data_IF_647221206346
#
_entry.id   IF_647221206346
#
_cell.length_a   1.000
_cell.length_b   1.000
_cell.length_c   1.000
_cell.angle_alpha   90.00
_cell.angle_beta   90.00
_cell.angle_gamma   90.00
#
_symmetry.space_group_name_H-M   'P 1'
#
loop_
_entity.id
_entity.type
_entity.pdbx_description
1 polymer ?
#
# COMPACT_ATOMS: atom_id res chain seq x y z
N UNK A 1 -6.21 -16.22 15.31
CA UNK A 1 -6.49 -15.49 16.01
C UNK A 1 -4.96 -14.54 14.66
N UNK A 2 -4.31 -15.07 15.34
CA UNK A 2 -2.62 -13.90 14.32
C UNK A 2 -3.09 -13.92 13.07
N UNK A 3 -3.57 -15.14 12.68
CA UNK A 3 -3.61 -14.85 11.20
C UNK A 3 -4.90 -13.84 10.13
N UNK A 4 -5.55 -13.50 11.24
CA UNK A 4 -6.63 -12.56 11.12
C UNK A 4 -5.89 -11.34 11.09
N UNK A 5 -5.24 -11.04 12.16
CA UNK A 5 -5.02 -10.38 12.43
C UNK A 5 -3.41 -9.33 11.49
N UNK A 6 -3.24 -10.60 11.23
CA UNK A 6 -2.08 -10.34 10.24
C UNK A 6 -2.49 -9.91 8.87
N UNK A 7 -3.78 -10.51 8.03
CA UNK A 7 -4.24 -10.20 7.24
C UNK A 7 -4.79 -8.97 6.88
N UNK A 8 -5.25 -8.37 8.07
CA UNK A 8 -6.12 -7.00 8.21
C UNK A 8 -4.47 -5.65 8.00
N UNK A 9 -3.47 -6.23 8.15
CA UNK A 9 -2.44 -5.02 8.75
C UNK A 9 -2.42 -5.39 7.03
N UNK A 10 -1.81 -6.40 6.70
CA UNK A 10 -1.35 -6.52 5.21
C UNK A 10 -2.29 -6.29 4.19
N UNK A 11 -3.83 -6.09 4.48
CA UNK A 11 -4.84 -5.74 3.82
C UNK A 11 -4.75 -3.54 3.73
N UNK A 12 -4.30 -3.55 4.85
CA UNK A 12 -4.05 -1.88 5.39
C UNK A 12 -2.62 -1.60 4.21
N UNK A 13 -1.63 -2.13 4.53
CA UNK A 13 -0.68 -2.25 3.77
C UNK A 13 -0.59 -1.90 2.03
N UNK A 14 -1.05 -3.09 1.67
CA UNK A 14 -1.94 -3.61 0.24
C UNK A 14 -2.89 -2.13 0.01
N UNK A 15 -3.77 -1.31 0.54
CA UNK A 15 -4.50 -0.51 0.59
C UNK A 15 -3.47 1.22 -0.01
N UNK A 16 -2.81 1.08 0.59
CA UNK A 16 -1.67 2.13 0.92
C UNK A 16 -0.99 2.04 -0.18
N UNK A 17 -0.31 1.22 -0.72
CA UNK A 17 0.81 1.25 -1.60
C UNK A 17 -0.08 1.14 -2.90
N UNK A 18 -1.23 0.86 -3.13
CA UNK A 18 -2.28 0.73 -4.42
C UNK A 18 -2.25 1.86 -4.63
N UNK A 19 -3.19 2.54 -3.04
CA UNK A 19 -3.36 4.21 -3.33
C UNK A 19 -2.41 4.83 -4.04
N UNK A 20 -1.19 4.79 -3.57
CA UNK A 20 -0.09 5.43 -3.38
C UNK A 20 0.18 5.70 -4.85
N UNK A 21 0.58 4.27 -5.73
CA UNK A 21 0.97 4.32 -7.20
C UNK A 21 -0.58 4.90 -7.83
N UNK A 22 -1.34 4.51 -7.78
CA UNK A 22 -2.32 5.46 -8.52
C UNK A 22 -2.64 6.40 -8.75
N UNK A 23 -2.19 7.24 -7.38
CA UNK A 23 -2.81 8.73 -7.24
C UNK A 23 -1.21 9.39 -7.97
N UNK A 24 0.19 8.97 -7.09
CA UNK A 24 1.50 9.99 -7.92
C UNK A 24 1.79 9.12 -8.75
N UNK A 25 1.99 7.89 -9.18
CA UNK A 25 2.54 6.82 -10.15
C UNK A 25 3.79 6.15 -10.17
N UNK A 26 3.95 5.98 -10.64
CA UNK A 26 5.48 5.03 -10.88
C UNK A 26 6.67 5.57 -9.62
N UNK A 27 6.72 4.49 -8.39
CA UNK A 27 7.88 5.10 -7.88
C UNK A 27 8.69 3.93 -7.13
N UNK A 28 9.79 4.20 -7.07
CA UNK A 28 10.51 3.13 -6.17
C UNK A 28 10.16 2.83 -4.39
N UNK A 29 10.38 1.67 -4.18
CA UNK A 29 9.68 1.27 -2.48
C UNK A 29 10.25 2.48 -1.62
N UNK A 30 11.28 3.38 -1.35
CA UNK A 30 11.73 4.40 -0.73
C UNK A 30 10.93 6.08 -1.35
N UNK A 31 10.70 5.83 -1.94
CA UNK A 31 9.45 6.77 -2.68
C UNK A 31 8.10 6.77 -2.41
N UNK A 32 7.80 4.72 -2.23
CA UNK A 32 6.62 4.75 -1.75
C UNK A 32 6.85 5.41 0.01
N UNK A 33 7.67 4.40 0.76
CA UNK A 33 7.55 5.21 2.20
C UNK A 33 7.43 6.50 2.34
N UNK A 34 8.37 7.41 1.68
CA UNK A 34 8.02 8.66 2.44
C UNK A 34 7.13 9.07 1.89
N UNK A 35 6.11 9.32 0.79
CA UNK A 35 4.85 9.78 0.80
C UNK A 35 3.91 9.19 1.67
N UNK A 36 4.07 8.12 1.86
CA UNK A 36 3.01 7.15 3.10
C UNK A 36 3.09 8.05 4.26
N UNK A 37 4.35 8.35 4.77
CA UNK A 37 4.96 8.66 6.02
C UNK A 37 4.59 10.22 6.01
N UNK A 38 4.55 10.94 4.65
CA UNK A 38 4.94 12.34 4.85
C UNK A 38 3.20 12.74 4.88
N UNK A 39 2.40 12.11 3.86
CA UNK A 39 0.82 12.03 3.61
C UNK A 39 -0.02 11.96 5.04
N UNK A 40 0.25 11.16 5.91
CA UNK A 40 -0.20 10.87 6.99
C UNK A 40 0.68 11.73 8.13
N UNK A 41 1.27 12.55 8.02
CA UNK A 41 1.84 13.58 9.03
C UNK A 41 2.51 12.27 9.99
N UNK A 42 3.12 12.02 9.44
CA UNK A 42 4.18 11.06 10.73
C UNK A 42 3.65 9.81 11.34
N UNK A 43 2.49 9.81 11.17
CA UNK A 43 1.27 8.51 11.65
C UNK A 43 1.62 7.65 11.49
N UNK A 44 1.74 7.17 10.38
CA UNK A 44 2.03 5.54 9.86
C UNK A 44 3.81 5.62 9.44
N UNK A 45 4.00 5.09 9.55
CA UNK A 45 5.43 4.54 9.43
C UNK A 45 5.83 2.97 8.73
N UNK A 46 6.41 3.10 7.88
CA UNK A 46 6.92 1.61 6.84
C UNK A 46 7.92 1.22 7.46
N UNK A 47 7.71 0.27 7.98
CA UNK A 47 8.93 -0.88 7.72
C UNK A 47 9.40 -1.47 6.66
N UNK A 48 10.78 -1.76 6.50
CA UNK A 48 11.25 -2.02 5.14
C UNK A 48 11.31 -3.80 5.19
N UNK A 49 11.18 -4.49 6.31
CA UNK A 49 10.41 -5.52 6.77
C UNK A 49 9.74 -6.23 6.19
N UNK A 50 8.44 -5.08 6.07
CA UNK A 50 6.80 -5.21 5.64
C UNK A 50 6.63 -4.91 4.32
N UNK A 51 7.08 -4.00 3.87
CA UNK A 51 7.18 -3.42 2.85
C UNK A 51 7.66 -4.25 1.32
N UNK A 52 8.82 -4.33 1.63
CA UNK A 52 9.36 -5.11 0.18
C UNK A 52 8.87 -6.71 -0.03
N UNK A 53 8.30 -7.03 0.81
CA UNK A 53 7.33 -8.63 0.55
C UNK A 53 6.17 -8.50 0.29
N UNK A 54 5.63 -7.31 0.66
CA UNK A 54 4.92 -6.87 0.03
C UNK A 54 4.51 -6.31 -1.25
N UNK A 55 5.80 -5.55 -1.47
CA UNK A 55 5.61 -5.24 -3.01
C UNK A 55 6.06 -6.26 -4.01
N UNK A 56 6.66 -7.62 -3.56
CA UNK A 56 6.88 -8.81 -4.20
C UNK A 56 5.62 -9.18 -4.27
N UNK A 57 4.84 -9.82 -3.55
CA UNK A 57 3.46 -10.48 -3.04
C UNK A 57 2.35 -10.05 -4.74
N UNK A 58 2.63 -8.38 -4.54
CA UNK A 58 1.37 -7.81 -5.29
C UNK A 58 2.03 -7.64 -6.47
N UNK A 59 3.30 -7.62 -6.83
CA UNK A 59 3.71 -7.95 -7.89
C UNK A 59 2.96 -9.73 -8.87
N UNK A 60 3.83 -10.46 -8.09
CA UNK A 60 3.06 -11.75 -8.28
C UNK A 60 1.59 -12.01 -8.28
N UNK A 61 1.00 -11.63 -7.96
CA UNK A 61 -1.09 -11.06 -7.77
C UNK A 61 -0.90 -11.02 -8.98
N UNK A 62 -0.17 -9.81 -9.75
CA UNK A 62 -0.01 -9.40 -10.82
C UNK A 62 -0.78 -7.41 -10.33
N UNK A 63 -1.07 -6.94 -9.31
CA UNK A 63 -1.52 -5.91 -9.21
C UNK A 63 -0.52 -5.11 -9.71
N UNK A 64 0.76 -5.35 -9.41
CA UNK A 64 1.99 -4.09 -9.55
C UNK A 64 3.05 -4.99 -10.93
N UNK A 65 3.80 -3.83 -11.17
CA UNK A 65 4.39 -3.80 -12.33
C UNK A 65 5.73 -3.60 -11.60
N UNK A 66 6.90 -4.31 -11.98
CA UNK A 66 7.97 -3.82 -11.75
C UNK A 66 9.05 -3.45 -12.42
N UNK A 67 10.22 -2.73 -12.83
CA UNK A 67 10.89 -2.63 -13.35
C UNK A 67 12.45 -1.70 -12.51
N UNK A 68 13.61 -2.43 -13.32
CA UNK A 68 14.75 -1.39 -12.92
C UNK A 68 14.51 -0.25 -13.50
N UNK A 69 15.08 0.53 -13.31
CA UNK A 69 15.53 1.58 -13.21
C UNK A 69 16.45 2.60 -12.68
N UNK A 70 16.79 4.01 -12.92
CA UNK A 70 18.21 4.55 -11.94
C UNK A 70 16.83 6.19 -11.18
N UNK A 71 17.47 5.82 -9.64
CA UNK A 71 17.12 6.92 -9.37
C UNK A 71 17.84 8.54 -9.57
N UNK A 72 16.99 9.03 -8.35
CA UNK A 72 17.20 10.59 -8.56
C UNK A 72 19.28 10.96 -8.26
N UNK A 73 19.06 9.66 -7.35
CA UNK A 73 20.57 10.11 -6.68
C UNK A 73 21.55 9.10 -7.65
N UNK A 74 21.11 8.90 -8.79
CA UNK A 74 22.23 8.00 -9.71
C UNK A 74 22.13 6.81 -9.16
N UNK A 75 21.35 6.02 -8.62
CA UNK A 75 21.49 4.34 -7.88
C UNK A 75 20.25 3.80 -8.81
N UNK A 76 20.86 2.42 -8.92
CA UNK A 76 20.20 1.27 -9.32
C UNK A 76 19.12 1.34 -8.85
N UNK A 77 17.51 1.11 -8.93
CA UNK A 77 16.35 0.74 -7.86
C UNK A 77 15.39 0.13 -8.57
N UNK A 78 14.68 -0.45 -7.92
CA UNK A 78 13.13 -1.33 -8.87
C UNK A 78 11.77 -0.44 -8.31
N UNK A 79 11.67 0.06 -9.22
CA UNK A 79 10.64 1.13 -9.70
C UNK A 79 9.41 -0.08 -9.96
N UNK A 80 8.09 0.47 -9.63
CA UNK A 80 6.92 -0.33 -9.29
C UNK A 80 5.15 0.48 -9.99
N UNK A 81 4.56 -0.20 -10.70
CA UNK A 81 3.75 0.55 -11.31
C UNK A 81 2.39 -0.32 -10.63
N UNK A 82 1.23 0.57 -10.74
CA UNK A 82 -0.02 -0.06 -10.41
C UNK A 82 -0.81 -0.77 -11.94
N UNK A 83 -1.11 -1.95 -12.21
CA UNK A 83 -1.64 -2.24 -13.15
C UNK A 83 -3.24 -1.91 -13.12
N UNK A 84 -3.63 -2.94 -14.08
CA UNK A 84 -5.32 -2.67 -14.35
C UNK A 84 -6.30 -3.11 -13.18
N UNK A 85 -5.38 -4.69 -13.40
CA UNK A 85 -5.66 -5.65 -12.11
C UNK A 85 -5.43 -4.77 -10.43
N UNK A 86 -4.77 -4.28 -10.52
CA UNK A 86 -4.04 -3.62 -9.06
C UNK A 86 -5.17 -2.27 -9.20
N UNK A 87 -5.58 -1.08 -10.31
CA UNK A 87 -6.18 -0.45 -9.93
C UNK A 87 -7.92 -1.33 -9.55
N UNK A 88 -8.37 -2.62 -9.83
CA UNK A 88 -9.62 -3.22 -9.18
C UNK A 88 -9.14 -3.65 -8.04
N UNK A 89 -7.64 -4.19 -7.58
CA UNK A 89 -7.93 -4.28 -6.40
C UNK A 89 -7.90 -3.52 -5.61
N UNK A 90 -7.19 -2.41 -5.47
CA UNK A 90 -7.63 -1.07 -4.71
C UNK A 90 -8.98 -1.20 -4.55
N UNK A 91 -10.14 -0.83 -5.83
CA UNK A 91 -11.55 -0.66 -5.38
C UNK A 91 -11.66 -0.96 -4.47
N UNK A 92 -11.61 -2.39 -4.30
CA UNK A 92 -12.27 -3.57 -3.19
C UNK A 92 -11.40 -3.45 -1.76
N UNK A 93 -10.38 -2.86 -1.84
CA UNK A 93 -9.51 -2.47 -1.16
C UNK A 93 -10.09 -1.74 -0.02
N UNK A 94 -10.30 -0.12 -1.28
CA UNK A 94 -11.17 0.78 -0.71
C UNK A 94 -12.83 0.49 0.10
N UNK A 95 -13.31 -0.58 -0.51
CA UNK A 95 -14.62 -0.72 0.16
C UNK A 95 -14.95 -1.74 1.61
N UNK A 96 -13.86 -2.39 1.14
CA UNK A 96 -13.44 -3.02 2.42
C UNK A 96 -13.11 -2.11 3.75
N UNK A 97 -12.24 -1.08 3.30
CA UNK A 97 -11.72 -0.37 4.56
C UNK A 97 -13.18 1.26 5.33
N UNK A 98 -13.84 1.49 4.06
CA UNK A 98 -15.03 2.28 4.43
C UNK A 98 -16.01 1.34 5.18
N UNK A 99 -16.36 0.13 5.12
CA UNK A 99 -17.22 -0.95 5.45
C UNK A 99 -16.84 -0.70 6.87
N UNK A 100 -15.69 -0.97 7.18
CA UNK A 100 -14.78 -1.27 8.59
C UNK A 100 -14.21 -0.26 9.26
N UNK A 101 -14.53 0.85 8.75
CA UNK A 101 -14.00 2.12 9.67
C UNK A 101 -15.60 3.28 9.99
N UNK A 102 -16.62 2.34 9.13
CA UNK A 102 -18.10 3.16 9.00
C UNK A 102 -18.52 2.02 10.26
N UNK A 103 -17.80 0.64 10.23
CA UNK A 103 -18.48 0.29 11.47
C UNK A 103 -17.91 0.62 12.95
N UNK A 104 -17.02 0.94 12.77
CA UNK A 104 -16.05 0.93 13.84
C UNK A 104 -16.61 2.92 14.53
N UNK A 105 -16.93 3.47 13.81
CA UNK A 105 -17.26 4.58 13.73
C UNK A 105 -18.69 4.72 14.49
N UNK A 106 -19.70 4.01 13.57
CA UNK A 106 -20.96 3.72 14.54
C UNK A 106 -20.78 3.15 16.09
N UNK A 107 -19.87 2.51 16.32
CA UNK A 107 -19.70 1.69 17.52
C UNK A 107 -19.05 2.89 18.87
N UNK A 108 -18.25 3.36 18.35
CA UNK A 108 -17.71 4.22 18.81
C UNK A 108 -18.87 5.68 19.00
N UNK A 109 -19.96 5.83 18.58
CA UNK A 109 -20.59 7.12 18.51
C UNK A 109 -21.41 6.56 19.85
N UNK A 110 -22.01 5.54 19.88
CA UNK A 110 -23.02 4.65 20.46
C UNK A 110 -22.79 4.04 21.57
N UNK A 111 -21.62 3.93 21.79
CA UNK A 111 -20.70 3.56 23.25
C UNK A 111 -21.01 4.50 24.46
#
# INVERSE_FOLDING_TARGET
>A
MRKHTNDRLQGTLDLLVLKTLASSGRMHGYGITLHIERTSEEVLRLEEGSLYPALHRMTQSGWLRSEWGVSEHNRRARYYSITAMGRKQLADEEKSWAALTGAVARVLQFS
#
